data_IF_634972821035
#
_entry.id   IF_634972821035
#
_cell.length_a   1.000
_cell.length_b   1.000
_cell.length_c   1.000
_cell.angle_alpha   90.00
_cell.angle_beta   90.00
_cell.angle_gamma   90.00
#
_symmetry.space_group_name_H-M   'P 1'
#
loop_
_entity.id
_entity.type
_entity.pdbx_description
1 polymer ?
2 non-polymer ?
3 non-polymer ?
4 non-polymer ?
5 water ?
#
# COMPACT_ATOMS: atom_id res chain seq x y z
N UNK A 1 6.33 -15.34 -1.99
CA UNK A 1 6.45 -14.05 -2.75
C UNK A 1 5.24 -13.85 -3.66
N UNK A 2 5.04 -12.62 -4.12
CA UNK A 2 4.03 -12.31 -5.14
C UNK A 2 4.69 -11.55 -6.28
N UNK A 3 4.07 -11.60 -7.45
CA UNK A 3 4.62 -10.97 -8.65
C UNK A 3 3.55 -10.25 -9.48
N UNK A 4 3.99 -9.24 -10.21
CA UNK A 4 3.15 -8.54 -11.19
C UNK A 4 3.97 -8.03 -12.36
N UNK A 5 3.48 -8.32 -13.57
CA UNK A 5 4.16 -7.92 -14.79
C UNK A 5 3.31 -6.91 -15.56
N UNK A 6 3.89 -5.75 -15.85
CA UNK A 6 3.18 -4.71 -16.59
C UNK A 6 3.04 -5.07 -18.07
N UNK A 7 3.96 -5.87 -18.59
CA UNK A 7 3.88 -6.33 -19.97
C UNK A 7 2.67 -7.24 -20.16
N UNK A 8 1.70 -6.77 -20.94
CA UNK A 8 0.46 -7.52 -21.17
C UNK A 8 -0.55 -7.38 -20.05
N UNK A 9 -0.29 -6.48 -19.11
CA UNK A 9 -1.17 -6.27 -17.98
C UNK A 9 -2.53 -5.72 -18.40
N UNK A 10 -3.59 -6.20 -17.74
CA UNK A 10 -4.93 -5.66 -17.93
C UNK A 10 -5.65 -5.67 -16.58
N UNK A 11 -6.87 -5.10 -16.52
CA UNK A 11 -7.58 -5.10 -15.23
C UNK A 11 -7.64 -6.47 -14.55
N UNK A 12 -7.76 -7.54 -15.33
CA UNK A 12 -7.82 -8.90 -14.79
C UNK A 12 -6.51 -9.31 -14.11
N UNK A 13 -5.39 -9.18 -14.82
CA UNK A 13 -4.09 -9.59 -14.26
C UNK A 13 -3.69 -8.74 -13.06
N UNK A 14 -4.04 -7.46 -13.08
CA UNK A 14 -3.81 -6.61 -11.93
C UNK A 14 -4.66 -7.07 -10.74
N UNK A 15 -5.91 -7.41 -10.99
CA UNK A 15 -6.79 -7.96 -9.96
C UNK A 15 -6.24 -9.23 -9.34
N UNK A 16 -5.66 -10.09 -10.17
CA UNK A 16 -5.04 -11.31 -9.67
C UNK A 16 -3.83 -11.00 -8.77
N UNK A 17 -3.06 -9.99 -9.15
CA UNK A 17 -1.92 -9.55 -8.35
C UNK A 17 -2.36 -9.05 -6.96
N UNK A 18 -3.38 -8.20 -6.93
CA UNK A 18 -3.85 -7.64 -5.68
C UNK A 18 -4.45 -8.74 -4.80
N UNK A 19 -5.11 -9.71 -5.43
CA UNK A 19 -5.60 -10.90 -4.73
C UNK A 19 -4.45 -11.67 -4.11
N UNK A 20 -3.39 -11.92 -4.88
CA UNK A 20 -2.19 -12.60 -4.37
C UNK A 20 -1.57 -11.84 -3.20
N UNK A 21 -1.49 -10.51 -3.35
CA UNK A 21 -0.90 -9.65 -2.32
C UNK A 21 -1.66 -9.79 -0.99
N UNK A 22 -2.98 -9.63 -1.05
CA UNK A 22 -3.83 -9.83 0.13
C UNK A 22 -3.65 -11.21 0.75
N UNK A 23 -3.66 -12.24 -0.09
CA UNK A 23 -3.57 -13.63 0.39
C UNK A 23 -2.19 -14.00 0.93
N UNK A 24 -1.17 -13.19 0.61
CA UNK A 24 0.17 -13.39 1.14
C UNK A 24 0.33 -12.84 2.57
N UNK A 25 -0.60 -12.00 3.00
CA UNK A 25 -0.56 -11.41 4.33
C UNK A 25 -1.23 -12.36 5.33
N UNK A 26 -0.50 -12.76 6.39
CA UNK A 26 -1.04 -13.73 7.33
C UNK A 26 -2.04 -13.13 8.31
N UNK A 27 -2.97 -13.95 8.76
CA UNK A 27 -3.91 -13.59 9.81
C UNK A 27 -4.42 -14.87 10.46
N UNK A 28 -4.82 -14.78 11.72
CA UNK A 28 -5.41 -15.91 12.44
C UNK A 28 -6.86 -15.65 12.81
N UNK A 29 -7.36 -14.45 12.49
CA UNK A 29 -8.67 -14.01 12.92
C UNK A 29 -9.24 -13.04 11.90
N UNK A 30 -10.56 -13.11 11.71
CA UNK A 30 -11.28 -12.09 10.95
C UNK A 30 -12.19 -11.33 11.91
N UNK A 31 -12.31 -10.03 11.69
CA UNK A 31 -13.22 -9.19 12.46
C UNK A 31 -14.24 -8.62 11.48
N UNK A 32 -15.51 -8.95 11.72
CA UNK A 32 -16.59 -8.67 10.79
C UNK A 32 -16.25 -9.13 9.37
N UNK A 33 -15.70 -10.35 9.30
CA UNK A 33 -15.34 -11.03 8.05
C UNK A 33 -14.17 -10.40 7.28
N UNK A 34 -13.45 -9.49 7.92
CA UNK A 34 -12.28 -8.84 7.31
C UNK A 34 -11.04 -9.36 8.02
N UNK A 35 -10.05 -9.88 7.25
CA UNK A 35 -8.81 -10.37 7.86
C UNK A 35 -8.14 -9.34 8.75
N UNK A 36 -7.76 -9.77 9.96
CA UNK A 36 -7.08 -8.92 10.92
C UNK A 36 -5.59 -9.19 10.84
N UNK A 37 -4.81 -8.19 10.44
CA UNK A 37 -3.36 -8.35 10.37
C UNK A 37 -2.80 -8.63 11.77
N UNK A 38 -1.68 -9.34 11.82
CA UNK A 38 -1.10 -9.79 13.08
C UNK A 38 -0.48 -8.63 13.85
N UNK A 39 -0.47 -8.72 15.19
CA UNK A 39 0.17 -7.68 16.02
C UNK A 39 1.66 -7.56 15.71
N UNK A 40 2.32 -8.70 15.52
CA UNK A 40 3.73 -8.71 15.16
C UNK A 40 4.13 -10.05 14.55
N UNK A 41 5.22 -10.03 13.79
CA UNK A 41 5.86 -11.22 13.26
C UNK A 41 7.36 -11.04 13.48
N UNK A 42 8.02 -12.11 13.92
CA UNK A 42 9.44 -12.05 14.25
C UNK A 42 10.30 -12.53 13.08
N UNK A 43 11.43 -11.88 12.88
CA UNK A 43 12.43 -12.31 11.91
C UNK A 43 12.09 -11.96 10.47
N UNK A 44 12.58 -12.78 9.55
CA UNK A 44 12.41 -12.55 8.12
C UNK A 44 10.96 -12.72 7.67
N UNK A 45 10.19 -13.54 8.39
CA UNK A 45 8.78 -13.78 8.07
C UNK A 45 7.91 -12.53 8.10
N UNK A 46 8.41 -11.47 8.73
CA UNK A 46 7.72 -10.18 8.76
C UNK A 46 7.56 -9.51 7.39
N UNK A 47 8.41 -9.88 6.43
CA UNK A 47 8.47 -9.16 5.16
C UNK A 47 8.06 -10.00 3.95
N UNK A 48 7.12 -9.47 3.18
CA UNK A 48 6.70 -10.05 1.91
C UNK A 48 7.51 -9.42 0.79
N UNK A 49 7.99 -10.24 -0.15
CA UNK A 49 8.68 -9.74 -1.34
C UNK A 49 7.70 -9.68 -2.52
N UNK A 50 7.58 -8.49 -3.11
CA UNK A 50 6.78 -8.28 -4.32
C UNK A 50 7.73 -8.09 -5.48
N UNK A 51 7.65 -8.98 -6.47
CA UNK A 51 8.46 -8.84 -7.68
C UNK A 51 7.66 -8.11 -8.74
N UNK A 52 8.07 -6.90 -9.05
CA UNK A 52 7.39 -6.05 -10.02
C UNK A 52 8.24 -5.89 -11.27
N UNK A 53 7.63 -6.10 -12.43
CA UNK A 53 8.32 -6.03 -13.71
C UNK A 53 7.69 -4.93 -14.55
N UNK A 54 8.53 -4.02 -15.04
CA UNK A 54 8.06 -2.99 -15.95
C UNK A 54 7.78 -3.59 -17.33
N UNK A 55 7.20 -2.77 -18.21
CA UNK A 55 6.82 -3.23 -19.54
C UNK A 55 7.97 -3.92 -20.28
N UNK A 56 9.18 -3.40 -20.12
CA UNK A 56 10.37 -3.97 -20.77
C UNK A 56 10.93 -5.21 -20.09
N UNK A 57 10.35 -5.59 -18.96
CA UNK A 57 10.77 -6.81 -18.26
C UNK A 57 11.85 -6.61 -17.21
N UNK A 58 12.25 -5.36 -17.00
CA UNK A 58 13.16 -5.02 -15.90
C UNK A 58 12.40 -5.08 -14.60
N UNK A 59 13.08 -5.44 -13.51
CA UNK A 59 12.39 -5.76 -12.27
C UNK A 59 12.99 -5.13 -11.02
N UNK A 60 12.11 -4.85 -10.06
CA UNK A 60 12.51 -4.54 -8.70
C UNK A 60 11.78 -5.49 -7.76
N UNK A 61 12.36 -5.71 -6.59
CA UNK A 61 11.71 -6.48 -5.54
C UNK A 61 11.45 -5.54 -4.39
N UNK A 62 10.19 -5.46 -3.97
CA UNK A 62 9.78 -4.55 -2.92
C UNK A 62 9.49 -5.34 -1.66
N UNK A 63 10.09 -4.92 -0.54
CA UNK A 63 9.86 -5.56 0.75
C UNK A 63 8.71 -4.88 1.48
N UNK A 64 7.71 -5.67 1.87
CA UNK A 64 6.51 -5.17 2.53
C UNK A 64 6.36 -5.81 3.91
N UNK A 65 6.16 -4.98 4.94
CA UNK A 65 5.90 -5.45 6.30
C UNK A 65 4.48 -6.00 6.35
N UNK A 66 4.35 -7.29 6.64
CA UNK A 66 3.06 -7.98 6.52
C UNK A 66 2.06 -7.64 7.64
N UNK A 67 2.51 -6.95 8.68
CA UNK A 67 1.63 -6.55 9.78
C UNK A 67 0.88 -5.24 9.49
N UNK A 68 1.42 -4.39 8.62
CA UNK A 68 0.80 -3.10 8.32
C UNK A 68 0.75 -2.72 6.83
N UNK A 69 1.27 -3.59 5.96
CA UNK A 69 1.39 -3.36 4.51
C UNK A 69 2.24 -2.13 4.15
N UNK A 70 3.17 -1.77 5.04
CA UNK A 70 4.08 -0.64 4.79
C UNK A 70 5.25 -1.14 3.96
N UNK A 71 5.59 -0.39 2.91
CA UNK A 71 6.78 -0.71 2.12
C UNK A 71 8.00 -0.27 2.93
N UNK A 72 8.96 -1.18 3.09
CA UNK A 72 10.18 -0.91 3.86
C UNK A 72 11.31 -0.45 2.96
N UNK A 73 11.40 -1.05 1.79
CA UNK A 73 12.49 -0.78 0.85
C UNK A 73 12.35 -1.65 -0.36
N UNK A 74 13.37 -1.65 -1.21
CA UNK A 74 13.32 -2.43 -2.44
C UNK A 74 14.72 -2.69 -2.97
N UNK A 75 14.81 -3.68 -3.84
CA UNK A 75 16.06 -4.07 -4.47
C UNK A 75 15.96 -3.78 -5.96
N UNK A 76 16.97 -3.09 -6.49
CA UNK A 76 17.05 -2.79 -7.91
C UNK A 76 18.43 -3.19 -8.41
N UNK A 77 18.48 -4.26 -9.20
CA UNK A 77 19.71 -4.93 -9.59
C UNK A 77 20.55 -5.37 -8.36
N UNK A 78 21.64 -4.68 -8.06
CA UNK A 78 22.52 -5.08 -6.97
C UNK A 78 22.56 -4.02 -5.87
N UNK A 79 21.62 -3.08 -5.92
CA UNK A 79 21.54 -2.03 -4.91
C UNK A 79 20.21 -2.12 -4.18
N UNK A 80 20.26 -2.14 -2.85
CA UNK A 80 19.06 -2.08 -2.03
C UNK A 80 18.82 -0.65 -1.57
N UNK A 81 17.55 -0.31 -1.36
CA UNK A 81 17.14 1.02 -0.95
C UNK A 81 16.10 0.88 0.16
N UNK A 82 16.32 1.56 1.29
CA UNK A 82 15.39 1.53 2.41
C UNK A 82 15.02 2.93 2.87
N UNK A 83 13.79 3.09 3.34
CA UNK A 83 13.36 4.36 3.93
C UNK A 83 14.18 4.69 5.17
N UNK A 84 14.30 5.99 5.44
CA UNK A 84 15.05 6.45 6.61
C UNK A 84 14.13 6.45 7.82
N UNK A 85 13.92 5.25 8.37
CA UNK A 85 13.03 5.07 9.52
C UNK A 85 13.41 3.76 10.21
N UNK A 86 13.18 3.67 11.54
CA UNK A 86 13.62 2.48 12.29
C UNK A 86 13.08 1.14 11.79
N UNK A 87 11.81 1.11 11.39
CA UNK A 87 11.20 -0.10 10.88
C UNK A 87 11.91 -0.61 9.62
N UNK A 88 12.33 0.31 8.76
CA UNK A 88 13.01 -0.04 7.52
C UNK A 88 14.44 -0.50 7.76
N UNK A 89 15.14 0.16 8.67
CA UNK A 89 16.49 -0.26 9.05
C UNK A 89 16.45 -1.67 9.62
N UNK A 90 15.45 -1.95 10.46
CA UNK A 90 15.25 -3.30 10.98
C UNK A 90 15.04 -4.28 9.83
N UNK A 91 14.18 -3.93 8.88
CA UNK A 91 13.96 -4.76 7.69
C UNK A 91 15.26 -5.05 6.94
N UNK A 92 16.15 -4.06 6.88
CA UNK A 92 17.42 -4.22 6.17
C UNK A 92 18.33 -5.29 6.79
N UNK A 93 18.03 -5.70 8.02
CA UNK A 93 18.72 -6.82 8.66
C UNK A 93 18.33 -8.16 8.07
N UNK A 94 17.16 -8.22 7.43
CA UNK A 94 16.58 -9.48 6.96
C UNK A 94 16.46 -9.64 5.44
N UNK A 95 16.18 -8.55 4.73
CA UNK A 95 15.97 -8.64 3.27
C UNK A 95 17.05 -7.93 2.45
N UNK A 96 17.28 -8.47 1.26
CA UNK A 96 18.23 -7.89 0.29
C UNK A 96 19.67 -7.81 0.81
N UNK A 97 20.03 -8.72 1.70
CA UNK A 97 21.35 -8.73 2.32
C UNK A 97 22.48 -8.99 1.31
N UNK A 98 22.15 -9.70 0.23
CA UNK A 98 23.13 -10.01 -0.82
C UNK A 98 23.37 -8.85 -1.81
N UNK A 99 22.65 -7.74 -1.65
CA UNK A 99 22.92 -6.53 -2.43
C UNK A 99 24.36 -6.08 -2.22
N UNK A 100 24.98 -5.57 -3.27
CA UNK A 100 26.34 -5.11 -3.21
C UNK A 100 26.48 -3.84 -2.41
N UNK A 101 25.48 -3.02 -2.43
CA UNK A 101 25.43 -1.82 -1.58
C UNK A 101 24.01 -1.52 -1.14
N UNK A 102 23.90 -0.82 -0.02
CA UNK A 102 22.61 -0.41 0.53
C UNK A 102 22.59 1.10 0.64
N UNK A 103 21.60 1.71 0.01
CA UNK A 103 21.36 3.14 0.13
C UNK A 103 20.16 3.37 1.03
N UNK A 104 20.32 4.25 2.02
CA UNK A 104 19.19 4.70 2.82
C UNK A 104 18.64 5.94 2.14
N UNK A 105 17.38 5.89 1.75
CA UNK A 105 16.73 7.03 1.10
C UNK A 105 16.67 8.21 2.07
N UNK A 106 16.71 9.46 1.53
CA UNK A 106 16.75 10.64 2.39
C UNK A 106 15.36 11.09 2.88
N UNK A 107 14.50 10.13 3.19
CA UNK A 107 13.17 10.40 3.74
C UNK A 107 12.59 9.10 4.29
N UNK A 108 11.65 9.25 5.21
CA UNK A 108 10.85 8.13 5.69
C UNK A 108 9.77 7.81 4.66
N UNK A 109 9.03 6.73 4.91
CA UNK A 109 8.03 6.26 3.97
C UNK A 109 6.65 6.87 4.12
N UNK A 110 6.48 7.77 5.07
CA UNK A 110 5.16 8.33 5.30
C UNK A 110 4.78 9.36 4.24
N UNK A 111 3.48 9.43 3.94
CA UNK A 111 2.99 10.26 2.84
C UNK A 111 3.45 11.71 2.91
N UNK A 112 3.44 12.29 4.12
CA UNK A 112 3.82 13.69 4.26
C UNK A 112 5.27 13.95 3.82
N UNK A 113 6.19 13.09 4.26
CA UNK A 113 7.61 13.25 3.91
C UNK A 113 7.90 12.95 2.45
N UNK A 114 7.22 11.95 1.89
CA UNK A 114 7.38 11.62 0.48
C UNK A 114 6.90 12.76 -0.42
N UNK A 115 5.77 13.36 -0.07
CA UNK A 115 5.20 14.49 -0.81
C UNK A 115 6.13 15.71 -0.76
N UNK A 116 6.76 15.94 0.39
CA UNK A 116 7.75 17.00 0.55
C UNK A 116 8.94 16.75 -0.38
N UNK A 117 9.46 15.52 -0.37
CA UNK A 117 10.58 15.15 -1.22
C UNK A 117 10.23 15.23 -2.71
N UNK A 118 9.03 14.77 -3.05
CA UNK A 118 8.57 14.79 -4.44
C UNK A 118 8.24 16.20 -4.94
N UNK A 119 7.92 17.09 -4.01
CA UNK A 119 7.61 18.48 -4.36
C UNK A 119 6.16 18.68 -4.78
N UNK A 120 5.31 17.71 -4.46
CA UNK A 120 3.88 17.83 -4.76
C UNK A 120 3.05 16.84 -3.93
N UNK A 121 1.80 17.22 -3.61
CA UNK A 121 0.93 16.30 -2.91
C UNK A 121 0.42 15.25 -3.89
N UNK A 122 0.05 14.07 -3.38
CA UNK A 122 -0.34 12.99 -4.27
C UNK A 122 -1.72 13.21 -4.91
N UNK A 123 -2.45 14.23 -4.47
CA UNK A 123 -3.62 14.71 -5.21
C UNK A 123 -3.28 15.13 -6.64
N UNK A 124 -2.03 15.55 -6.85
CA UNK A 124 -1.56 16.04 -8.13
C UNK A 124 -0.76 15.02 -8.94
N UNK A 125 -0.54 13.82 -8.37
CA UNK A 125 0.29 12.81 -9.04
C UNK A 125 -0.63 11.75 -9.67
N UNK A 126 -0.65 11.66 -11.01
CA UNK A 126 -1.46 10.63 -11.65
C UNK A 126 -1.03 9.23 -11.23
N UNK A 127 -2.00 8.34 -11.07
CA UNK A 127 -1.73 6.94 -10.79
C UNK A 127 -2.48 6.06 -11.78
N UNK A 128 -2.09 4.79 -11.82
CA UNK A 128 -2.59 3.86 -12.81
C UNK A 128 -1.49 2.86 -13.13
N UNK A 129 -1.78 1.96 -14.06
CA UNK A 129 -0.78 0.97 -14.43
C UNK A 129 0.37 1.57 -15.24
N UNK A 130 0.07 2.52 -16.16
CA UNK A 130 1.21 3.20 -16.80
C UNK A 130 2.12 3.93 -15.81
N UNK A 131 1.52 4.60 -14.82
CA UNK A 131 2.28 5.27 -13.77
C UNK A 131 3.13 4.27 -12.98
N UNK A 132 2.60 3.08 -12.75
CA UNK A 132 3.34 2.04 -12.04
C UNK A 132 4.52 1.56 -12.87
N UNK A 133 4.32 1.39 -14.18
CA UNK A 133 5.42 1.10 -15.09
C UNK A 133 6.53 2.17 -15.00
N UNK A 134 6.13 3.44 -15.00
CA UNK A 134 7.07 4.56 -14.82
C UNK A 134 7.81 4.47 -13.49
N UNK A 135 7.06 4.15 -12.43
CA UNK A 135 7.61 4.11 -11.08
C UNK A 135 8.71 3.06 -10.97
N UNK A 136 8.42 1.88 -11.50
CA UNK A 136 9.38 0.78 -11.50
C UNK A 136 10.65 1.23 -12.22
N UNK A 137 10.46 1.77 -13.42
CA UNK A 137 11.58 2.26 -14.23
C UNK A 137 12.43 3.29 -13.50
N UNK A 138 11.78 4.24 -12.83
CA UNK A 138 12.47 5.27 -12.07
C UNK A 138 13.31 4.67 -10.93
N UNK A 139 12.74 3.69 -10.23
CA UNK A 139 13.42 3.11 -9.08
C UNK A 139 14.61 2.23 -9.47
N UNK A 140 14.69 1.85 -10.74
CA UNK A 140 15.83 1.05 -11.20
C UNK A 140 17.17 1.80 -11.10
N UNK A 141 17.14 3.11 -11.19
CA UNK A 141 18.37 3.92 -11.06
C UNK A 141 18.16 5.09 -10.10
N UNK A 142 19.05 5.18 -9.11
CA UNK A 142 18.84 6.08 -7.99
C UNK A 142 18.67 7.55 -8.40
N UNK A 143 17.59 8.13 -7.92
CA UNK A 143 17.30 9.56 -8.08
C UNK A 143 16.28 9.84 -7.00
N UNK A 144 16.73 10.41 -5.87
CA UNK A 144 15.90 10.46 -4.66
C UNK A 144 14.62 11.30 -4.83
N UNK A 145 14.74 12.41 -5.55
CA UNK A 145 13.58 13.26 -5.82
C UNK A 145 12.56 12.54 -6.72
N UNK A 146 13.04 11.94 -7.80
CA UNK A 146 12.17 11.16 -8.69
C UNK A 146 11.59 9.95 -7.98
N UNK A 147 12.42 9.31 -7.15
CA UNK A 147 11.99 8.11 -6.41
C UNK A 147 10.86 8.39 -5.44
N UNK A 148 10.83 9.57 -4.83
CA UNK A 148 9.75 9.95 -3.92
C UNK A 148 8.39 9.86 -4.62
N UNK A 149 8.31 10.46 -5.81
CA UNK A 149 7.09 10.42 -6.62
C UNK A 149 6.76 9.00 -7.04
N UNK A 150 7.76 8.25 -7.47
CA UNK A 150 7.57 6.86 -7.88
C UNK A 150 7.03 6.02 -6.72
N UNK A 151 7.57 6.24 -5.52
CA UNK A 151 7.14 5.51 -4.35
C UNK A 151 5.71 5.87 -3.94
N UNK A 152 5.32 7.12 -4.12
CA UNK A 152 3.92 7.52 -3.90
C UNK A 152 2.99 6.75 -4.83
N UNK A 153 3.39 6.60 -6.09
CA UNK A 153 2.63 5.81 -7.04
C UNK A 153 2.62 4.33 -6.64
N UNK A 154 3.80 3.82 -6.29
CA UNK A 154 3.97 2.41 -5.94
C UNK A 154 3.11 2.00 -4.75
N UNK A 155 3.16 2.80 -3.69
CA UNK A 155 2.43 2.52 -2.46
C UNK A 155 0.92 2.44 -2.71
N UNK A 156 0.41 3.39 -3.50
CA UNK A 156 -1.02 3.46 -3.76
C UNK A 156 -1.52 2.37 -4.68
N UNK A 157 -0.71 1.98 -5.67
CA UNK A 157 -1.12 0.96 -6.63
C UNK A 157 -0.88 -0.47 -6.13
N UNK A 158 -0.25 -0.63 -4.97
CA UNK A 158 -0.05 -1.94 -4.38
C UNK A 158 -0.73 -2.01 -3.01
N UNK A 159 -0.09 -1.46 -1.99
CA UNK A 159 -0.60 -1.52 -0.61
C UNK A 159 -2.03 -0.99 -0.45
N UNK A 160 -2.29 0.21 -0.97
CA UNK A 160 -3.59 0.85 -0.77
C UNK A 160 -4.70 0.10 -1.52
N UNK A 161 -4.37 -0.42 -2.71
CA UNK A 161 -5.28 -1.27 -3.47
C UNK A 161 -5.57 -2.58 -2.75
N UNK A 162 -4.56 -3.15 -2.11
CA UNK A 162 -4.76 -4.34 -1.28
C UNK A 162 -5.72 -4.05 -0.13
N UNK A 163 -5.58 -2.88 0.49
CA UNK A 163 -6.40 -2.52 1.65
C UNK A 163 -7.86 -2.23 1.31
N UNK A 164 -8.11 -1.65 0.13
CA UNK A 164 -9.44 -1.20 -0.25
C UNK A 164 -9.82 -1.63 -1.65
N UNK A 165 -10.93 -2.34 -1.77
CA UNK A 165 -11.43 -2.77 -3.08
C UNK A 165 -11.73 -1.58 -3.99
N UNK A 166 -12.25 -0.49 -3.42
CA UNK A 166 -12.49 0.73 -4.19
C UNK A 166 -11.22 1.21 -4.88
N UNK A 167 -10.10 1.19 -4.16
CA UNK A 167 -8.83 1.68 -4.71
C UNK A 167 -8.32 0.72 -5.79
N UNK A 168 -8.43 -0.58 -5.55
CA UNK A 168 -8.13 -1.58 -6.57
C UNK A 168 -8.90 -1.29 -7.86
N UNK A 169 -10.20 -1.05 -7.72
CA UNK A 169 -11.07 -0.74 -8.86
C UNK A 169 -10.67 0.57 -9.57
N UNK A 170 -10.27 1.58 -8.78
CA UNK A 170 -9.79 2.83 -9.35
C UNK A 170 -8.55 2.64 -10.23
N UNK A 171 -7.64 1.78 -9.80
CA UNK A 171 -6.44 1.48 -10.57
C UNK A 171 -6.79 0.67 -11.82
N UNK A 172 -7.73 -0.25 -11.69
CA UNK A 172 -8.22 -1.02 -12.85
C UNK A 172 -8.82 -0.09 -13.91
N UNK A 173 -9.50 0.96 -13.48
CA UNK A 173 -10.03 1.97 -14.39
C UNK A 173 -8.91 2.74 -15.09
N UNK A 174 -7.74 2.77 -14.46
CA UNK A 174 -6.55 3.45 -14.97
C UNK A 174 -5.52 2.48 -15.54
N UNK A 175 -6.00 1.38 -16.14
CA UNK A 175 -5.12 0.36 -16.70
C UNK A 175 -4.31 0.88 -17.89
N UNK A 176 -4.89 1.78 -18.68
CA UNK A 176 -4.23 2.29 -19.90
C UNK A 176 -4.18 3.82 -19.98
N UNK A 177 -4.61 4.47 -18.90
CA UNK A 177 -4.59 5.93 -18.81
C UNK A 177 -4.51 6.31 -17.34
N UNK A 178 -3.45 7.03 -16.98
CA UNK A 178 -3.29 7.52 -15.61
C UNK A 178 -4.27 8.64 -15.33
N UNK A 179 -4.64 8.76 -14.06
CA UNK A 179 -5.43 9.88 -13.58
C UNK A 179 -5.14 10.06 -12.11
N UNK A 180 -5.11 11.32 -11.66
CA UNK A 180 -4.90 11.59 -10.23
C UNK A 180 -5.96 10.84 -9.42
N UNK A 181 -5.61 10.45 -8.18
CA UNK A 181 -6.57 9.70 -7.37
C UNK A 181 -7.82 10.52 -7.07
N UNK A 182 -8.98 9.84 -6.97
CA UNK A 182 -10.20 10.51 -6.54
C UNK A 182 -10.04 10.99 -5.10
N UNK A 183 -10.82 11.98 -4.71
CA UNK A 183 -10.80 12.46 -3.32
C UNK A 183 -11.15 11.32 -2.36
N UNK A 184 -12.06 10.45 -2.79
CA UNK A 184 -12.44 9.27 -2.00
C UNK A 184 -11.24 8.36 -1.76
N UNK A 185 -10.43 8.16 -2.79
CA UNK A 185 -9.20 7.37 -2.68
C UNK A 185 -8.28 7.94 -1.60
N UNK A 186 -8.01 9.24 -1.68
CA UNK A 186 -7.17 9.91 -0.69
C UNK A 186 -7.76 9.73 0.71
N UNK A 187 -9.07 9.89 0.79
CA UNK A 187 -9.79 9.80 2.07
C UNK A 187 -9.61 8.42 2.71
N UNK A 188 -9.79 7.37 1.91
CA UNK A 188 -9.65 5.99 2.40
C UNK A 188 -8.22 5.70 2.85
N UNK A 189 -7.24 6.14 2.06
CA UNK A 189 -5.83 5.99 2.43
C UNK A 189 -5.57 6.61 3.79
N UNK A 190 -6.05 7.83 3.98
CA UNK A 190 -5.85 8.56 5.23
C UNK A 190 -6.64 7.99 6.41
N UNK A 191 -7.65 7.18 6.13
CA UNK A 191 -8.57 6.68 7.16
C UNK A 191 -8.37 5.21 7.52
N UNK A 192 -7.39 4.55 6.90
CA UNK A 192 -7.23 3.11 7.07
C UNK A 192 -6.99 2.72 8.52
N UNK A 193 -6.07 3.42 9.18
CA UNK A 193 -5.78 3.17 10.59
C UNK A 193 -7.02 3.39 11.45
N UNK A 194 -7.66 4.55 11.28
CA UNK A 194 -8.88 4.90 12.00
C UNK A 194 -9.99 3.89 11.78
N UNK A 195 -10.25 3.52 10.53
CA UNK A 195 -11.28 2.53 10.21
C UNK A 195 -10.96 1.17 10.82
N UNK A 196 -9.71 0.74 10.69
CA UNK A 196 -9.27 -0.52 11.28
C UNK A 196 -9.54 -0.54 12.79
N UNK A 197 -9.21 0.56 13.46
CA UNK A 197 -9.43 0.70 14.90
C UNK A 197 -10.91 0.58 15.25
N UNK A 198 -11.74 1.38 14.60
CA UNK A 198 -13.18 1.44 14.92
C UNK A 198 -13.91 0.13 14.62
N UNK A 199 -13.52 -0.55 13.56
CA UNK A 199 -14.09 -1.86 13.24
C UNK A 199 -13.76 -2.86 14.35
N UNK A 200 -12.55 -2.78 14.89
CA UNK A 200 -12.15 -3.64 16.01
C UNK A 200 -12.85 -3.23 17.31
N UNK A 201 -12.99 -1.93 17.55
CA UNK A 201 -13.69 -1.43 18.74
C UNK A 201 -15.18 -1.77 18.72
N UNK A 202 -15.74 -1.89 17.51
CA UNK A 202 -17.14 -2.26 17.33
C UNK A 202 -17.46 -3.68 17.82
N UNK A 203 -16.46 -4.55 17.87
CA UNK A 203 -16.61 -5.93 18.26
C UNK A 203 -17.35 -6.13 19.57
N UNK A 204 -17.07 -5.33 20.57
CA UNK A 204 -17.75 -5.36 21.86
C UNK A 204 -18.65 -4.17 22.09
N UNK A 205 -19.09 -3.54 21.00
CA UNK A 205 -19.93 -2.35 21.06
C UNK A 205 -21.12 -2.49 20.09
N UNK A 206 -21.56 -3.73 19.88
CA UNK A 206 -22.71 -4.05 19.02
C UNK A 206 -22.59 -3.52 17.59
N UNK A 207 -21.37 -3.56 17.05
CA UNK A 207 -21.13 -3.11 15.68
C UNK A 207 -21.05 -1.60 15.50
N UNK A 208 -21.10 -0.86 16.61
CA UNK A 208 -21.11 0.60 16.58
C UNK A 208 -19.69 1.14 16.81
N UNK A 209 -19.27 2.08 15.98
CA UNK A 209 -18.00 2.77 16.14
C UNK A 209 -18.03 3.61 17.42
N UNK A 210 -16.97 3.52 18.23
CA UNK A 210 -16.82 4.39 19.39
C UNK A 210 -16.67 5.86 18.96
N UNK A 211 -15.99 6.06 17.83
CA UNK A 211 -15.81 7.38 17.22
C UNK A 211 -16.10 7.30 15.72
N UNK A 212 -17.05 8.11 15.22
CA UNK A 212 -17.35 8.08 13.78
C UNK A 212 -16.16 8.47 12.91
N UNK A 213 -16.06 7.85 11.73
CA UNK A 213 -15.01 8.16 10.76
C UNK A 213 -15.62 8.94 9.60
N UNK A 214 -15.06 10.13 9.34
CA UNK A 214 -15.52 10.97 8.23
C UNK A 214 -14.76 10.60 6.95
N UNK A 215 -15.52 10.29 5.89
CA UNK A 215 -14.95 9.96 4.60
C UNK A 215 -15.55 10.82 3.49
N UNK A 216 -14.83 10.90 2.38
CA UNK A 216 -15.35 11.49 1.15
C UNK A 216 -15.79 10.34 0.26
N UNK A 217 -17.01 10.41 -0.27
CA UNK A 217 -17.53 9.33 -1.11
C UNK A 217 -17.19 9.54 -2.59
N UNK A 218 -17.59 8.59 -3.43
CA UNK A 218 -17.31 8.61 -4.87
C UNK A 218 -17.83 9.86 -5.62
N UNK A 219 -18.68 10.64 -4.95
CA UNK A 219 -19.26 11.83 -5.54
C UNK A 219 -18.69 13.10 -4.94
N UNK A 220 -17.57 12.97 -4.24
CA UNK A 220 -16.91 14.12 -3.62
C UNK A 220 -17.65 14.65 -2.40
N UNK A 221 -18.62 13.89 -1.94
CA UNK A 221 -19.42 14.28 -0.81
C UNK A 221 -18.97 13.67 0.50
N UNK A 222 -18.94 14.48 1.54
CA UNK A 222 -18.46 14.07 2.84
C UNK A 222 -19.48 13.29 3.64
N UNK A 223 -19.34 11.97 3.70
CA UNK A 223 -20.14 11.09 4.56
C UNK A 223 -19.53 10.73 5.93
N UNK A 224 -20.38 10.26 6.81
CA UNK A 224 -19.99 9.88 8.12
C UNK A 224 -20.36 8.43 8.34
N UNK A 225 -19.36 7.66 8.64
CA UNK A 225 -19.41 6.21 8.78
C UNK A 225 -19.50 5.90 10.22
N UNK A 226 -20.57 5.27 10.59
CA UNK A 226 -20.69 5.16 12.06
C UNK A 226 -20.80 3.74 12.66
N UNK A 227 -20.99 2.74 11.81
CA UNK A 227 -21.14 1.37 12.28
C UNK A 227 -20.77 0.39 11.18
N UNK A 228 -20.70 -0.89 11.52
CA UNK A 228 -20.21 -1.92 10.60
C UNK A 228 -21.15 -2.28 9.45
N UNK A 229 -22.37 -1.73 9.43
CA UNK A 229 -23.31 -1.99 8.32
C UNK A 229 -22.98 -1.14 7.09
N UNK A 230 -22.08 -0.18 7.22
CA UNK A 230 -21.67 0.68 6.12
C UNK A 230 -20.98 -0.13 5.02
N UNK A 231 -21.14 0.31 3.78
CA UNK A 231 -20.55 -0.37 2.67
C UNK A 231 -19.02 -0.39 2.74
N UNK A 232 -18.46 0.63 3.35
CA UNK A 232 -17.01 0.69 3.52
C UNK A 232 -16.52 -0.53 4.29
N UNK A 233 -17.29 -0.95 5.29
CA UNK A 233 -16.92 -2.12 6.09
C UNK A 233 -17.34 -3.43 5.43
N UNK A 234 -18.53 -3.47 4.86
CA UNK A 234 -19.07 -4.71 4.30
C UNK A 234 -18.48 -5.07 2.94
N UNK A 235 -18.08 -4.05 2.21
CA UNK A 235 -17.68 -4.09 0.79
C UNK A 235 -16.16 -3.82 0.31
N UNK A 236 -15.67 -2.88 1.05
CA UNK A 236 -14.54 -2.10 0.56
C UNK A 236 -13.24 -2.53 1.22
N UNK A 237 -13.12 -2.28 2.52
CA UNK A 237 -11.89 -2.57 3.25
C UNK A 237 -11.64 -4.08 3.27
N UNK A 238 -10.39 -4.46 3.02
CA UNK A 238 -10.04 -5.87 2.87
C UNK A 238 -9.02 -6.36 3.90
N UNK A 239 -8.44 -5.43 4.65
CA UNK A 239 -7.40 -5.73 5.63
C UNK A 239 -7.53 -4.74 6.78
N UNK A 240 -7.38 -5.23 8.02
CA UNK A 240 -7.43 -4.38 9.20
C UNK A 240 -6.06 -4.32 9.86
N UNK A 241 -5.59 -3.09 10.08
CA UNK A 241 -4.42 -2.85 10.91
C UNK A 241 -4.79 -3.22 12.35
N UNK A 242 -4.01 -4.10 12.96
CA UNK A 242 -4.25 -4.52 14.34
C UNK A 242 -4.17 -3.34 15.28
N UNK A 243 -5.13 -3.23 16.20
CA UNK A 243 -5.20 -2.11 17.13
C UNK A 243 -3.97 -2.01 18.05
N UNK A 244 -3.28 -3.11 18.21
CA UNK A 244 -2.02 -3.14 18.94
C UNK A 244 -0.94 -2.27 18.29
N UNK A 245 -1.04 -2.12 16.99
CA UNK A 245 -0.12 -1.28 16.21
C UNK A 245 -0.66 0.13 15.93
N UNK A 246 -1.71 0.53 16.67
CA UNK A 246 -2.32 1.85 16.50
C UNK A 246 -2.21 2.65 17.79
X LIG B 1 -25.48 2.54 10.75
X LIG B 1 -26.59 3.51 11.14
X LIG B 1 -27.57 3.82 10.00
X LIG B 1 -26.89 3.93 8.65
X LIG B 1 -25.93 2.77 8.45
X LIG B 1 -25.23 2.79 7.09
X LIG B 1 -26.89 3.07 13.54
X LIG B 1 -27.72 2.40 14.60
X LIG B 1 -27.31 2.93 12.27
X LIG B 1 -28.25 5.03 10.26
X LIG B 1 -27.88 3.93 7.64
X LIG B 1 -24.96 2.84 9.47
X LIG B 1 -24.57 4.03 6.90
X LIG B 1 -25.88 3.68 13.85
X LIG C 1 -0.21 -0.15 -18.99
X LIG C 1 0.92 0.60 -19.46
X LIG C 1 0.06 -1.65 -19.07
X LIG C 1 1.46 -1.89 -19.35
X LIG C 1 -0.83 -2.26 -20.14
X LIG C 1 -0.53 -3.65 -20.32
X LIG D 1 -15.54 -8.77 3.89
X LIG D 1 -16.95 -8.65 3.68
X LIG D 1 -14.76 -8.30 2.65
X LIG D 1 -15.51 -7.36 1.88
X LIG D 1 -14.38 -9.49 1.75
X LIG D 1 -15.45 -10.44 1.66
X LIG E 1 2.70 9.69 7.81
X LIG E 1 1.53 9.81 6.89
X LIG E 1 1.58 11.09 6.16
X LIG E 1 0.27 9.50 7.58
X LIG E 1 1.60 8.61 5.81
X LIG E 1 2.05 7.32 6.11
X LIG E 1 1.54 6.36 5.06
X LIG E 1 2.57 6.05 4.16
X LIG E 1 1.03 5.03 5.60
X LIG E 1 -0.40 5.00 5.70
X LIG E 1 1.53 3.99 4.64
X LIG E 1 0.54 3.54 3.71
X LIG E 1 2.65 4.67 3.89
X LIG E 1 3.95 4.20 4.35
X LIG E 1 4.56 3.16 3.63
X LIG E 1 5.75 2.69 4.03
X LIG E 1 6.34 3.19 5.10
X LIG E 1 5.76 4.22 5.84
X LIG E 1 4.54 4.71 5.42
X LIG E 1 4.00 2.66 2.65
X LIG E 1 7.52 2.69 5.45
#
# INVERSE_FOLDING_TARGET
DVSFRLSGADPSSYGMFIKDLRNALPHTEKVYNIPLLLPSVSGAGRYLLMHLFNYDGNTITVAVDVTNVYIMGYLALTTSYFFNEPAADLASQYVFRSARRKITLPYSGNYERLQIAAGKPREKIPIGLPALDTAISTLLHYDSTAAAGALLVLIQTTAEAARFKYIEQQIQERAYRDEVPSSATISLENSWSGLSKQIQLAQGNNGVFRTPTVLVDSKGNRVQITNVTSNVVTSNIQLLLNTKNI
NAG C1 C2 C3 C4 C5 C6 C7 C8 N2 O3 O4 O5 O6 O7
GOL C1 O1 C2 O2 C3 O3
GOL C1 O1 C2 O2 C3 O3
C5P O3P P O1P O2P O5' C5' C4' O4' C3' O3' C2' O2' C1' N1 C2 N3 C4 C5 C6 O2 N4
#
